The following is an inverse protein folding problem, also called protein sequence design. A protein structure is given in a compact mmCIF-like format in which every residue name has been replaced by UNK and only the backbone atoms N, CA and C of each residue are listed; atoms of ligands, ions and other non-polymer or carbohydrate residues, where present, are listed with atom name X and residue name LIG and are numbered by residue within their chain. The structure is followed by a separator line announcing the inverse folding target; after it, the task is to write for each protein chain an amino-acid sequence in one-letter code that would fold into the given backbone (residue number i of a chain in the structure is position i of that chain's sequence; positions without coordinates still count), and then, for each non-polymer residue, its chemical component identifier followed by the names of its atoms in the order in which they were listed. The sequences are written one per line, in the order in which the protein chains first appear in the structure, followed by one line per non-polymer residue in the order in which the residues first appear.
data_IF_946084844771
#
_entry.id   IF_946084844771
#
_cell.length_a   1.000
_cell.length_b   1.000
_cell.length_c   1.000
_cell.angle_alpha   90.00
_cell.angle_beta   90.00
_cell.angle_gamma   90.00
#
_symmetry.space_group_name_H-M   'P 1'
#
loop_
_entity.id
_entity.type
_entity.pdbx_description
1 polymer ?
#
# COMPACT_ATOMS: atom_id res chain seq x y z
N UNK A 1 26.02 19.13 3.58
CA UNK A 1 25.89 20.18 2.24
C UNK A 1 27.03 20.02 1.26
N UNK A 2 27.77 19.01 0.84
CA UNK A 2 28.56 19.43 -0.36
C UNK A 2 28.83 19.82 -1.50
N UNK A 3 27.67 19.94 -1.95
CA UNK A 3 27.27 20.30 -3.16
C UNK A 3 27.51 21.88 -3.10
N UNK A 4 27.16 22.47 -2.12
CA UNK A 4 26.99 24.04 -1.46
C UNK A 4 28.34 24.30 -1.60
N UNK A 5 29.41 23.85 -0.88
CA UNK A 5 29.98 24.24 -0.01
C UNK A 5 30.94 24.43 -1.22
N UNK A 6 31.07 23.56 -2.15
CA UNK A 6 32.19 23.68 -3.95
C UNK A 6 31.84 24.73 -4.52
N UNK A 7 29.80 24.18 -4.78
CA UNK A 7 30.31 25.85 -5.26
C UNK A 7 30.16 27.32 -5.10
N UNK A 8 30.13 27.38 -3.78
CA UNK A 8 30.85 28.69 -3.32
C UNK A 8 32.32 28.73 -2.99
N UNK A 9 32.93 27.41 -3.38
CA UNK A 9 34.67 27.72 -3.34
C UNK A 9 35.04 28.05 -4.80
N UNK A 10 34.28 27.78 -5.70
CA UNK A 10 34.48 27.84 -7.46
C UNK A 10 33.82 29.48 -7.30
N UNK A 11 33.21 30.12 -6.68
CA UNK A 11 32.73 31.42 -6.90
C UNK A 11 33.37 32.41 -6.07
N UNK A 12 34.29 31.84 -5.50
CA UNK A 12 35.02 33.09 -4.24
C UNK A 12 36.87 32.92 -5.11
N UNK A 13 36.53 32.61 -6.37
CA UNK A 13 38.51 33.07 -7.19
C UNK A 13 38.47 34.47 -7.38
N UNK A 14 39.32 34.60 -7.85
CA UNK A 14 40.10 36.18 -8.08
C UNK A 14 39.66 36.33 -9.86
N UNK A 15 39.97 35.39 -10.56
CA UNK A 15 39.84 35.19 -12.37
C UNK A 15 38.78 35.09 -12.63
N UNK A 16 37.73 35.94 -13.46
CA UNK A 16 36.57 35.50 -14.06
C UNK A 16 37.01 34.01 -14.90
N UNK A 17 37.88 34.21 -15.70
CA UNK A 17 38.27 32.79 -16.58
C UNK A 17 38.15 31.27 -15.86
N UNK A 18 39.04 31.68 -14.70
CA UNK A 18 39.03 30.37 -13.53
C UNK A 18 37.62 29.94 -13.51
N UNK A 19 36.90 30.71 -12.56
CA UNK A 19 35.42 30.20 -12.19
C UNK A 19 34.50 30.07 -13.54
N UNK A 20 34.86 30.31 -14.92
CA UNK A 20 33.95 29.95 -15.58
C UNK A 20 34.65 28.11 -16.08
N UNK A 21 36.02 28.54 -16.16
CA UNK A 21 35.93 27.01 -16.52
C UNK A 21 35.71 25.84 -15.71
N UNK A 22 36.33 25.88 -13.90
CA UNK A 22 35.72 25.36 -12.97
C UNK A 22 34.36 24.82 -13.00
N UNK A 23 33.13 26.05 -13.27
CA UNK A 23 31.53 26.00 -12.98
C UNK A 23 31.37 24.98 -14.73
N UNK A 24 32.35 25.54 -15.49
CA UNK A 24 31.86 24.48 -16.76
C UNK A 24 31.54 23.08 -16.19
N UNK A 25 33.03 22.27 -15.62
CA UNK A 25 33.84 21.29 -15.33
C UNK A 25 32.76 20.59 -14.49
N UNK A 26 32.44 21.40 -13.56
CA UNK A 26 31.19 21.20 -12.74
C UNK A 26 29.80 20.81 -12.79
N UNK A 27 29.44 21.81 -13.44
CA UNK A 27 27.79 20.98 -14.48
C UNK A 27 27.95 19.53 -15.49
N UNK A 28 29.62 19.82 -16.33
CA UNK A 28 30.07 18.69 -17.09
C UNK A 28 29.94 17.19 -16.05
N UNK A 29 30.24 17.51 -15.10
CA UNK A 29 30.48 16.32 -13.81
C UNK A 29 28.65 16.00 -13.40
N UNK A 30 27.95 16.71 -13.36
CA UNK A 30 26.63 16.83 -13.20
C UNK A 30 26.08 16.09 -13.94
N UNK A 31 26.32 16.83 -15.32
CA UNK A 31 25.24 15.77 -16.54
C UNK A 31 25.96 14.40 -16.73
N UNK A 32 27.19 14.07 -17.00
CA UNK A 32 27.55 12.61 -16.58
C UNK A 32 26.76 12.17 -15.85
N UNK A 33 26.75 12.36 -14.46
CA UNK A 33 25.81 11.47 -14.03
C UNK A 33 24.63 11.13 -13.98
N UNK A 34 23.78 12.61 -14.59
CA UNK A 34 22.38 12.39 -15.49
C UNK A 34 22.46 11.45 -16.27
N UNK A 35 23.16 10.96 -17.45
CA UNK A 35 23.34 10.92 -18.58
C UNK A 35 23.59 9.04 -17.84
N UNK A 36 24.55 8.61 -17.26
CA UNK A 36 24.33 7.92 -16.30
C UNK A 36 23.12 7.07 -15.64
N UNK A 37 22.80 7.95 -14.82
CA UNK A 37 21.56 7.57 -14.74
C UNK A 37 20.33 7.05 -15.51
N UNK A 38 20.29 7.94 -16.32
CA UNK A 38 19.00 7.71 -17.74
C UNK A 38 19.53 6.13 -18.11
N UNK A 39 20.91 6.18 -18.71
CA UNK A 39 21.53 5.12 -19.16
C UNK A 39 21.34 3.74 -18.84
N UNK A 40 21.38 3.71 -17.12
CA UNK A 40 21.33 2.25 -16.36
C UNK A 40 19.70 2.14 -15.97
N UNK A 41 19.12 3.40 -16.27
CA UNK A 41 17.34 3.42 -15.90
C UNK A 41 16.60 2.73 -17.57
N UNK A 42 17.38 3.07 -18.25
CA UNK A 42 17.27 2.44 -19.79
C UNK A 42 17.34 1.30 -20.06
N UNK A 43 18.61 0.58 -19.70
CA UNK A 43 19.07 -0.28 -19.62
C UNK A 43 18.26 -1.59 -18.87
N UNK A 44 17.84 -1.28 -17.61
CA UNK A 44 17.56 -2.04 -16.90
C UNK A 44 15.58 -1.96 -17.12
N UNK A 45 15.43 -2.73 -17.88
CA UNK A 45 14.29 -4.16 -18.08
C UNK A 45 13.93 -4.25 -17.49
N UNK A 46 13.19 -4.26 -16.15
CA UNK A 46 12.94 -4.86 -15.28
C UNK A 46 12.10 -6.12 -16.00
N UNK A 47 12.47 -7.51 -15.98
CA UNK A 47 11.89 -8.84 -16.62
C UNK A 47 10.38 -8.63 -16.20
N UNK A 48 9.90 -8.29 -14.81
CA UNK A 48 8.95 -8.62 -14.31
C UNK A 48 7.13 -7.51 -15.30
N UNK A 49 8.00 -6.41 -16.01
CA UNK A 49 6.76 -5.77 -17.04
C UNK A 49 7.12 -6.68 -18.34
N UNK A 50 7.76 -7.74 -18.83
CA UNK A 50 7.28 -8.55 -19.95
C UNK A 50 6.48 -9.90 -19.18
N UNK A 51 6.40 -10.11 -18.01
CA UNK A 51 5.63 -11.24 -17.29
C UNK A 51 3.77 -11.36 -17.88
N UNK A 52 3.30 -9.98 -17.72
CA UNK A 52 2.00 -10.13 -18.09
C UNK A 52 1.51 -10.46 -19.69
N UNK A 53 2.03 -10.59 -20.76
CA UNK A 53 1.98 -10.67 -21.99
C UNK A 53 2.31 -12.31 -22.43
N UNK A 54 3.07 -13.01 -21.63
CA UNK A 54 2.72 -14.84 -21.64
C UNK A 54 1.88 -15.27 -21.66
N UNK A 55 1.08 -14.82 -20.89
CA UNK A 55 -0.10 -15.79 -20.27
C UNK A 55 -1.45 -15.15 -20.54
N UNK A 56 -1.33 -14.37 -21.74
CA UNK A 56 -2.72 -15.15 -23.05
C UNK A 56 -2.46 -15.80 -24.42
N UNK A 57 -1.17 -16.39 -24.60
CA UNK A 57 -1.06 -16.97 -25.75
C UNK A 57 -0.48 -18.54 -25.25
N UNK A 58 -1.32 -19.40 -24.68
CA UNK A 58 -1.15 -20.70 -23.98
C UNK A 58 -2.41 -21.87 -23.70
N UNK A 59 -3.37 -21.56 -24.15
CA UNK A 59 -4.64 -22.55 -23.21
C UNK A 59 -5.63 -22.51 -24.40
N UNK A 60 -5.36 -23.50 -25.37
CA UNK A 60 -6.00 -23.91 -26.30
C UNK A 60 -5.03 -25.03 -27.20
N UNK A 61 -4.63 -26.21 -26.91
CA UNK A 61 -4.73 -27.37 -27.32
C UNK A 61 -5.74 -27.90 -27.00
N UNK A 62 -6.38 -28.86 -28.10
CA UNK A 62 -7.56 -29.77 -28.43
C UNK A 62 -6.84 -31.23 -28.28
N UNK A 63 -7.94 -32.44 -27.26
CA UNK A 63 -8.14 -33.42 -27.64
C UNK A 63 -8.74 -33.60 -29.16
N UNK A 64 -8.27 -35.22 -29.84
CA UNK A 64 -8.62 -35.57 -31.05
C UNK A 64 -10.23 -35.98 -31.50
N UNK A 65 -10.75 -35.49 -32.67
CA UNK A 65 -11.11 -35.53 -34.01
C UNK A 65 -12.36 -36.26 -33.79
N UNK A 66 -13.57 -35.79 -34.40
CA UNK A 66 -14.20 -36.76 -35.32
C UNK A 66 -14.90 -35.48 -36.46
N UNK A 67 -14.80 -35.63 -37.62
CA UNK A 67 -15.28 -35.95 -38.96
C UNK A 67 -16.56 -35.37 -38.90
N UNK A 68 -16.88 -34.35 -40.12
CA UNK A 68 -16.60 -34.29 -41.84
C UNK A 68 -17.53 -33.14 -42.48
N UNK A 69 -16.91 -32.45 -43.21
CA UNK A 69 -17.70 -32.33 -44.66
C UNK A 69 -18.19 -30.79 -44.43
N UNK A 70 -18.42 -29.70 -45.39
CA UNK A 70 -18.37 -29.19 -46.94
C UNK A 70 -18.53 -28.20 -47.14
N UNK A 71 -17.72 -27.11 -47.80
CA UNK A 71 -18.28 -26.56 -49.02
C UNK A 71 -18.94 -25.60 -48.59
N UNK A 72 -19.09 -23.98 -49.01
CA UNK A 72 -18.04 -23.63 -50.40
C UNK A 72 -18.39 -21.84 -50.05
N UNK A 73 -17.46 -21.29 -50.44
CA UNK A 73 -17.04 -20.08 -51.32
C UNK A 73 -17.72 -18.32 -50.43
N UNK A 74 -17.39 -17.24 -51.02
CA UNK A 74 -16.08 -16.90 -51.71
C UNK A 74 -15.60 -15.36 -51.08
N UNK A 75 -15.66 -14.33 -51.40
CA UNK A 75 -14.82 -13.58 -51.94
C UNK A 75 -13.39 -12.82 -51.83
N UNK A 76 -12.52 -12.47 -52.68
CA UNK A 76 -11.25 -11.95 -52.60
C UNK A 76 -11.07 -10.56 -52.41
N UNK A 77 -10.14 -9.94 -52.43
CA UNK A 77 -9.14 -8.72 -52.90
C UNK A 77 -8.29 -8.29 -51.72
N UNK A 78 -6.98 -8.52 -52.26
CA UNK A 78 -5.76 -8.83 -52.78
C UNK A 78 -4.88 -7.48 -53.34
N UNK A 79 -4.26 -7.74 -52.95
CA UNK A 79 -2.34 -6.97 -53.82
C UNK A 79 -1.65 -5.84 -52.30
N UNK A 80 -0.90 -6.76 -52.09
CA UNK A 80 0.65 -7.07 -52.80
C UNK A 80 1.33 -5.98 -53.56
N UNK A 81 2.59 -5.49 -52.90
CA UNK A 81 4.16 -5.86 -53.38
C UNK A 81 5.13 -4.61 -52.74
N UNK A 82 6.05 -5.71 -51.90
CA UNK A 82 7.34 -6.32 -52.62
C UNK A 82 8.26 -4.84 -52.27
N UNK A 83 9.83 -4.83 -52.03
CA UNK A 83 10.79 -5.89 -51.39
C UNK A 83 11.18 -5.31 -50.31
N UNK A 84 12.88 -5.43 -50.30
CA UNK A 84 13.31 -7.07 -50.69
C UNK A 84 14.76 -6.59 -49.30
N UNK A 85 15.45 -7.70 -48.60
CA UNK A 85 16.84 -7.60 -48.03
C UNK A 85 16.62 -9.26 -47.95
N UNK A 86 17.42 -10.07 -47.73
CA UNK A 86 17.60 -11.38 -47.27
C UNK A 86 19.23 -11.67 -47.45
N UNK A 87 19.52 -11.38 -46.00
CA UNK A 87 21.00 -12.52 -45.05
C UNK A 87 21.91 -12.81 -45.90
N UNK A 88 23.27 -13.01 -44.76
CA UNK A 88 23.95 -14.33 -44.92
C UNK A 88 24.30 -14.36 -42.95
N UNK A 89 23.56 -15.24 -42.25
CA UNK A 89 24.29 -16.43 -42.17
C UNK A 89 25.87 -16.68 -41.92
N UNK A 90 26.10 -16.50 -40.24
CA UNK A 90 27.50 -17.51 -40.24
C UNK A 90 27.12 -17.94 -38.64
N UNK A 91 26.58 -19.41 -38.74
CA UNK A 91 27.36 -19.86 -37.89
C UNK A 91 28.89 -20.71 -37.35
N UNK A 92 29.31 -19.88 -36.49
CA UNK A 92 30.40 -21.20 -35.92
C UNK A 92 31.15 -20.03 -34.75
N UNK A 93 31.06 -20.72 -33.83
CA UNK A 93 32.23 -20.60 -32.58
C UNK A 93 31.47 -21.50 -31.16
N UNK A 94 31.15 -22.79 -31.59
CA UNK A 94 31.33 -23.75 -30.56
C UNK A 94 32.85 -23.60 -30.46
N UNK A 95 32.91 -23.28 -28.66
CA UNK A 95 33.76 -24.54 -27.59
C UNK A 95 33.47 -24.32 -26.18
N UNK A 96 33.72 -25.58 -25.49
CA UNK A 96 32.81 -25.58 -24.38
C UNK A 96 33.60 -24.93 -23.42
N UNK A 97 32.76 -24.75 -21.69
CA UNK A 97 33.37 -24.47 -21.23
C UNK A 97 32.74 -25.20 -19.97
N UNK A 98 33.37 -25.67 -18.73
CA UNK A 98 32.99 -27.08 -18.17
C UNK A 98 32.02 -27.29 -16.81
N UNK A 99 31.62 -27.71 -16.68
CA UNK A 99 31.18 -28.55 -15.15
C UNK A 99 32.22 -28.69 -14.31
N UNK A 100 32.12 -28.35 -13.34
CA UNK A 100 32.65 -28.93 -11.85
C UNK A 100 32.76 -28.40 -10.65
N UNK A 101 32.02 -29.12 -9.94
CA UNK A 101 32.30 -29.42 -8.68
C UNK A 101 33.32 -29.66 -7.94
N UNK A 102 34.33 -28.63 -7.02
CA UNK A 102 34.57 -29.87 -6.05
C UNK A 102 35.47 -28.70 -5.21
N UNK A 103 35.16 -28.81 -3.82
CA UNK A 103 36.25 -29.52 -2.47
C UNK A 103 36.24 -30.16 -1.60
N UNK A 104 35.89 -31.21 -2.06
CA UNK A 104 36.09 -32.30 -0.88
C UNK A 104 37.24 -32.44 -0.01
N UNK A 105 37.19 -32.44 1.00
CA UNK A 105 38.70 -33.07 2.05
C UNK A 105 37.68 -34.37 2.51
N UNK A 106 38.42 -35.09 2.15
CA UNK A 106 38.72 -37.06 2.41
C UNK A 106 38.61 -36.64 4.43
N UNK A 107 37.95 -38.32 5.11
CA UNK A 107 37.28 -38.84 4.77
C UNK A 107 37.29 -40.09 5.95
N UNK A 108 36.63 -40.84 6.00
CA UNK A 108 36.49 -41.53 7.53
C UNK A 108 35.15 -42.38 7.80
N UNK A 109 35.58 -43.90 6.80
CA UNK A 109 34.31 -44.91 7.17
C UNK A 109 34.30 -45.53 8.40
N UNK A 110 32.94 -45.79 8.56
CA UNK A 110 32.40 -47.07 9.84
C UNK A 110 31.94 -47.05 10.97
N UNK A 111 30.68 -46.79 11.81
CA UNK A 111 30.34 -47.86 12.09
C UNK A 111 28.59 -48.23 13.18
N UNK A 112 27.82 -49.19 12.67
CA UNK A 112 26.76 -49.15 13.26
C UNK A 112 26.91 -49.39 14.76
N UNK A 113 25.69 -48.98 15.52
CA UNK A 113 25.27 -49.87 15.96
C UNK A 113 23.87 -49.30 17.46
N UNK A 114 22.89 -50.18 17.01
CA UNK A 114 21.23 -49.81 18.08
C UNK A 114 21.64 -50.08 18.82
N UNK A 115 21.40 -48.69 20.42
CA UNK A 115 20.60 -49.11 21.37
C UNK A 115 19.53 -47.97 22.43
N UNK A 116 18.78 -48.44 22.58
CA UNK A 116 17.56 -48.42 23.56
C UNK A 116 17.50 -47.66 24.78
N UNK A 117 16.38 -47.25 24.64
CA UNK A 117 16.48 -46.28 26.18
C UNK A 117 15.84 -47.33 27.39
N UNK A 118 16.04 -46.88 28.29
CA UNK A 118 15.10 -46.78 29.49
C UNK A 118 15.12 -45.78 30.62
N UNK A 119 13.88 -45.24 30.95
CA UNK A 119 13.26 -43.87 31.94
C UNK A 119 13.78 -43.41 33.36
N UNK A 120 13.53 -42.12 34.09
CA UNK A 120 13.76 -42.07 35.16
C UNK A 120 13.42 -40.80 35.74
N UNK A 121 11.96 -40.55 36.08
CA UNK A 121 11.29 -39.24 36.97
C UNK A 121 12.04 -38.79 37.85
N UNK A 122 11.99 -37.47 37.45
CA UNK A 122 12.75 -36.36 38.59
C UNK A 122 11.80 -34.94 38.69
N UNK A 123 10.39 -35.19 40.06
CA UNK A 123 9.62 -33.82 39.72
C UNK A 123 10.75 -32.77 39.94
N UNK A 124 10.59 -31.28 39.39
CA UNK A 124 11.23 -30.39 39.71
C UNK A 124 9.50 -29.11 39.36
N UNK A 125 8.71 -28.92 40.52
CA UNK A 125 7.98 -27.78 40.25
C UNK A 125 8.31 -26.88 40.62
N UNK A 126 8.66 -25.84 39.45
CA UNK A 126 9.10 -24.24 39.04
C UNK A 126 8.11 -24.10 38.45
N UNK A 127 6.94 -23.36 39.29
CA UNK A 127 6.06 -22.02 38.91
C UNK A 127 6.77 -21.10 38.70
N UNK A 128 6.41 -21.41 37.07
CA UNK A 128 6.94 -20.21 36.15
C UNK A 128 5.73 -19.20 36.23
N UNK A 129 5.93 -18.56 37.09
CA UNK A 129 4.90 -16.79 37.09
C UNK A 129 4.80 -16.02 36.04
N UNK A 130 4.37 -16.58 34.97
CA UNK A 130 5.07 -15.68 33.40
C UNK A 130 3.65 -15.63 32.45
N UNK A 131 2.31 -16.00 32.54
CA UNK A 131 1.39 -16.26 31.74
C UNK A 131 0.63 -14.91 31.81
N UNK A 132 0.28 -14.30 32.97
CA UNK A 132 -0.72 -12.93 33.01
C UNK A 132 -0.20 -11.76 33.01
N UNK A 133 1.52 -11.35 32.80
CA UNK A 133 1.66 -10.27 32.87
C UNK A 133 1.29 -9.72 31.28
N UNK A 134 1.69 -11.24 30.23
CA UNK A 134 1.77 -10.73 28.95
C UNK A 134 0.21 -10.60 28.56
N UNK A 135 -0.87 -11.33 29.12
CA UNK A 135 -1.95 -11.04 28.32
C UNK A 135 -2.85 -10.02 28.80
N UNK A 136 -2.09 -9.48 29.79
CA UNK A 136 -2.67 -7.80 30.05
C UNK A 136 -2.48 -6.83 29.10
N UNK A 137 -1.23 -7.26 27.89
CA UNK A 137 -0.89 -5.85 27.68
C UNK A 137 -1.27 -6.21 26.30
N UNK A 138 -2.60 -6.67 25.72
CA UNK A 138 -2.71 -7.09 24.48
C UNK A 138 -4.07 -6.64 24.00
N UNK A 139 -5.21 -6.26 24.26
CA UNK A 139 -5.97 -5.56 24.15
C UNK A 139 -7.26 -5.31 24.99
N UNK A 140 -7.86 -4.43 25.58
CA UNK A 140 -8.00 -3.76 26.44
C UNK A 140 -9.19 -2.89 26.31
N UNK A 141 -10.40 -2.59 27.32
CA UNK A 141 -11.79 -2.16 27.08
C UNK A 141 -11.31 -0.86 26.89
N UNK A 142 -10.29 -0.38 27.31
CA UNK A 142 -9.70 1.28 27.30
C UNK A 142 -9.29 1.93 25.58
N UNK A 143 -8.91 0.37 24.85
CA UNK A 143 -8.27 0.53 23.12
C UNK A 143 -10.14 0.60 22.93
N UNK A 144 -11.03 0.00 23.20
CA UNK A 144 -12.64 0.00 22.77
C UNK A 144 -13.01 1.39 22.94
N UNK A 145 -12.74 2.25 23.90
CA UNK A 145 -13.11 3.32 24.61
C UNK A 145 -12.46 4.66 23.57
N UNK A 146 -10.95 4.24 23.31
CA UNK A 146 -10.84 5.18 22.26
C UNK A 146 -10.86 5.26 20.92
N UNK A 147 -11.41 3.72 20.79
CA UNK A 147 -11.86 3.91 19.22
C UNK A 147 -13.11 4.48 19.28
N UNK A 148 -14.05 4.31 20.03
CA UNK A 148 -15.40 5.15 20.51
C UNK A 148 -15.22 6.29 20.27
N UNK A 149 -14.40 7.07 20.64
CA UNK A 149 -13.65 8.94 21.00
C UNK A 149 -13.58 9.13 19.40
N UNK A 150 -12.45 8.13 18.49
CA UNK A 150 -12.46 8.37 17.34
C UNK A 150 -13.31 8.73 16.07
N UNK A 151 -14.18 7.53 16.41
CA UNK A 151 -15.63 7.40 15.51
C UNK A 151 -16.04 8.63 15.40
N UNK A 152 -16.37 9.19 16.72
CA UNK A 152 -17.28 10.51 17.07
C UNK A 152 -16.43 11.73 16.68
N UNK A 153 -15.44 11.58 16.58
CA UNK A 153 -14.03 12.57 15.96
C UNK A 153 -14.02 13.42 17.34
N UNK A 154 -14.27 13.13 18.73
CA UNK A 154 -13.75 13.47 19.66
C UNK A 154 -12.92 12.72 20.91
N UNK A 155 -11.91 12.06 19.74
CA UNK A 155 -10.61 12.02 21.04
C UNK A 155 -9.49 13.24 20.84
N UNK A 156 -10.02 14.46 20.52
CA UNK A 156 -9.16 15.75 21.35
C UNK A 156 -8.07 16.16 19.95
N UNK A 157 -8.32 15.66 19.05
CA UNK A 157 -7.03 15.39 18.30
C UNK A 157 -7.00 16.33 17.33
N UNK A 158 -6.15 16.81 16.33
CA UNK A 158 -6.41 18.18 15.47
C UNK A 158 -7.11 17.69 14.48
N UNK A 159 -7.87 18.65 13.48
CA UNK A 159 -8.84 18.55 13.16
C UNK A 159 -8.18 18.00 11.36
N UNK A 160 -9.13 16.74 10.50
CA UNK A 160 -9.00 15.95 9.57
C UNK A 160 -8.70 16.42 8.55
N UNK A 161 -7.88 16.67 7.75
CA UNK A 161 -7.90 17.35 6.17
C UNK A 161 -7.95 16.65 4.94
N UNK A 162 -9.12 16.50 4.41
CA UNK A 162 -9.53 15.37 3.25
C UNK A 162 -8.34 15.67 2.22
N UNK A 163 -8.55 14.26 2.18
CA UNK A 163 -7.00 14.11 0.54
C UNK A 163 -7.74 12.79 -0.16
N UNK A 164 -8.69 12.54 -0.18
CA UNK A 164 -9.53 11.50 -1.05
C UNK A 164 -10.79 11.86 -1.36
N UNK A 165 -11.81 11.68 -2.05
CA UNK A 165 -12.88 10.88 -2.45
C UNK A 165 -13.18 10.73 -4.01
N UNK A 166 -13.19 9.04 -3.90
CA UNK A 166 -13.38 8.56 -5.09
C UNK A 166 -14.51 7.36 -4.93
N UNK A 167 -15.41 6.80 -5.94
CA UNK A 167 -16.26 6.22 -6.07
C UNK A 167 -16.11 5.10 -7.23
N UNK A 168 -16.28 4.00 -7.26
CA UNK A 168 -16.45 3.07 -8.02
C UNK A 168 -18.07 3.22 -8.37
N UNK A 169 -18.81 1.87 -8.91
CA UNK A 169 -20.03 1.56 -8.93
C UNK A 169 -20.85 0.97 -7.77
N UNK A 170 -20.18 0.17 -7.40
CA UNK A 170 -20.17 -0.61 -5.79
C UNK A 170 -19.16 -0.05 -4.73
N UNK A 171 -18.42 0.70 -4.75
CA UNK A 171 -17.65 0.84 -3.86
C UNK A 171 -17.48 2.71 -3.46
N UNK A 172 -17.80 3.55 -2.48
CA UNK A 172 -17.60 4.90 -2.42
C UNK A 172 -16.27 4.44 -1.04
N UNK A 173 -15.45 5.52 -1.22
CA UNK A 173 -13.95 6.01 -0.59
C UNK A 173 -13.71 7.28 -0.64
N UNK A 174 -14.03 7.54 0.87
CA UNK A 174 -12.87 8.97 1.18
C UNK A 174 -12.14 8.45 2.32
N UNK A 175 -11.02 9.87 1.72
CA UNK A 175 -9.86 9.31 3.30
C UNK A 175 -9.87 11.00 3.58
N UNK A 176 -9.62 11.07 5.24
CA UNK A 176 -8.67 12.36 5.42
C UNK A 176 -7.24 11.82 6.57
N UNK A 177 -6.28 12.90 6.42
CA UNK A 177 -5.25 12.99 7.33
C UNK A 177 -5.17 13.94 7.93
N UNK A 178 -4.74 13.49 9.32
CA UNK A 178 -4.00 14.66 10.57
C UNK A 178 -2.59 14.76 10.90
N UNK A 179 -2.03 15.76 10.93
CA UNK A 179 -0.22 15.43 10.93
C UNK A 179 -0.36 16.22 12.65
N UNK A 180 -0.11 15.30 14.22
CA UNK A 180 -0.26 15.36 15.13
C UNK A 180 1.32 16.02 15.71
N UNK A 181 1.07 16.88 16.90
CA UNK A 181 2.68 17.68 17.20
C UNK A 181 3.39 16.77 17.17
N UNK A 182 3.24 15.30 18.22
CA UNK A 182 4.27 14.46 18.58
C UNK A 182 3.49 13.19 17.43
N UNK A 183 4.35 12.13 16.96
CA UNK A 183 4.20 11.11 16.57
C UNK A 183 4.28 11.07 14.88
N UNK A 184 3.20 9.91 13.61
CA UNK A 184 3.63 10.03 12.80
C UNK A 184 1.88 10.62 12.06
N UNK A 185 1.92 10.67 11.06
CA UNK A 185 0.76 11.13 10.56
C UNK A 185 -0.58 10.36 10.56
N UNK A 186 -1.36 10.92 10.81
CA UNK A 186 -2.51 9.58 11.29
C UNK A 186 -3.37 9.60 9.98
N UNK A 187 -4.34 8.57 9.39
CA UNK A 187 -4.90 8.90 8.37
C UNK A 187 -6.46 8.27 9.12
N UNK A 188 -7.64 8.41 8.58
CA UNK A 188 -8.87 8.45 8.50
C UNK A 188 -9.48 7.67 6.99
N UNK A 189 -10.36 7.17 7.05
CA UNK A 189 -11.24 6.63 5.70
C UNK A 189 -12.79 6.16 6.07
N UNK A 190 -13.64 6.60 5.54
CA UNK A 190 -14.82 6.03 5.21
C UNK A 190 -14.74 5.17 4.11
N UNK A 191 -15.06 4.02 3.78
CA UNK A 191 -15.41 2.91 2.37
C UNK A 191 -16.60 2.32 2.86
N UNK A 192 -16.93 2.42 1.85
CA UNK A 192 -18.94 2.08 1.50
C UNK A 192 -18.57 1.01 0.29
N UNK A 193 -19.29 0.01 0.75
CA UNK A 193 -19.41 -1.40 0.39
C UNK A 193 -20.89 -1.48 0.04
N UNK A 194 -21.48 -1.52 -1.23
CA UNK A 194 -22.63 -2.08 -2.05
C UNK A 194 -22.79 -3.43 -2.01
N UNK A 195 -24.05 -3.75 -1.19
CA UNK A 195 -24.65 -5.67 -1.54
C UNK A 195 -23.73 -6.20 -0.42
N UNK A 196 -23.37 -5.65 1.07
CA UNK A 196 -22.08 -6.18 1.66
C UNK A 196 -22.97 -6.03 3.23
N UNK A 197 -22.99 -7.13 4.12
CA UNK A 197 -23.28 -7.33 5.61
C UNK A 197 -22.33 -6.84 6.64
N UNK A 198 -22.29 -6.17 7.68
CA UNK A 198 -21.32 -5.98 8.50
C UNK A 198 -20.59 -7.07 9.11
N UNK A 199 -21.10 -8.48 8.86
CA UNK A 199 -21.25 -9.70 9.11
C UNK A 199 -19.87 -10.30 8.29
N UNK A 200 -20.41 -9.63 6.57
CA UNK A 200 -19.70 -10.60 6.16
C UNK A 200 -18.05 -10.06 5.84
N UNK A 201 -18.26 -8.83 5.97
CA UNK A 201 -17.48 -7.26 5.83
C UNK A 201 -16.19 -7.40 6.77
N UNK A 202 -16.73 -8.24 8.33
CA UNK A 202 -15.99 -8.59 9.35
C UNK A 202 -15.00 -9.42 9.28
N UNK A 203 -15.73 -10.13 8.65
CA UNK A 203 -14.74 -11.68 9.08
C UNK A 203 -14.21 -11.73 7.80
N UNK A 204 -14.26 -10.92 6.48
CA UNK A 204 -13.22 -10.87 5.37
C UNK A 204 -11.96 -9.89 5.74
N UNK A 205 -12.02 -9.01 6.85
CA UNK A 205 -11.05 -8.06 7.08
C UNK A 205 -10.36 -8.82 8.06
N UNK A 206 -11.04 -9.70 9.04
CA UNK A 206 -10.12 -10.67 9.76
C UNK A 206 -9.72 -11.99 9.39
N UNK A 207 -9.89 -12.47 8.34
CA UNK A 207 -9.55 -13.53 7.86
C UNK A 207 -7.72 -13.29 7.01
N UNK A 208 -6.94 -13.47 7.77
CA UNK A 208 -5.80 -13.37 7.36
C UNK A 208 -5.15 -14.55 6.13
N UNK A 209 -6.14 -15.73 6.13
CA UNK A 209 -5.56 -16.75 5.13
C UNK A 209 -6.51 -16.35 3.87
N UNK A 210 -7.58 -15.61 3.79
CA UNK A 210 -7.95 -15.44 2.65
C UNK A 210 -7.40 -14.06 2.09
N UNK A 211 -6.67 -13.38 3.12
CA UNK A 211 -5.85 -12.28 2.80
C UNK A 211 -4.55 -12.27 2.17
N UNK A 212 -4.04 -13.34 1.92
CA UNK A 212 -2.59 -14.01 1.25
C UNK A 212 -3.26 -14.30 0.19
N UNK A 213 -4.96 -14.70 -0.06
CA UNK A 213 -4.91 -14.59 -1.66
C UNK A 213 -5.23 -13.61 -2.51
N UNK A 214 -5.54 -12.22 -1.78
CA UNK A 214 -5.69 -10.57 -2.73
C UNK A 214 -4.76 -9.95 -2.36
N UNK A 215 -4.13 -9.78 -1.28
CA UNK A 215 -3.60 -8.44 -0.72
C UNK A 215 -1.79 -8.81 -1.22
N UNK A 216 -1.11 -8.38 -2.30
CA UNK A 216 -0.06 -8.24 -2.63
C UNK A 216 1.20 -7.98 -1.50
N UNK A 217 0.60 -7.38 -0.51
CA UNK A 217 1.39 -6.27 0.26
C UNK A 217 1.68 -7.37 1.41
N UNK A 218 0.77 -8.58 1.63
CA UNK A 218 0.76 -9.37 2.78
C UNK A 218 1.73 -10.41 2.69
N UNK A 219 2.97 -10.97 2.65
CA UNK A 219 3.84 -11.82 2.18
C UNK A 219 3.77 -13.42 3.27
N UNK A 220 3.81 -12.82 4.77
CA UNK A 220 3.35 -14.13 5.80
C UNK A 220 2.37 -13.52 7.21
N UNK A 221 1.39 -14.65 7.61
CA UNK A 221 0.44 -14.30 8.30
C UNK A 221 0.34 -15.34 9.38
N UNK A 222 0.22 -15.54 10.76
CA UNK A 222 0.55 -16.56 11.95
C UNK A 222 0.23 -15.92 12.85
N UNK A 223 -1.09 -16.49 13.46
CA UNK A 223 -1.62 -16.82 14.75
C UNK A 223 -0.54 -17.17 15.57
N UNK A 224 -0.30 -16.24 16.70
CA UNK A 224 0.68 -16.92 17.74
C UNK A 224 -0.03 -17.37 18.46
N UNK A 225 -1.08 -16.65 19.11
CA UNK A 225 -1.65 -16.90 20.18
C UNK A 225 -3.34 -16.68 20.18
N UNK A 226 -4.09 -17.16 20.75
CA UNK A 226 -5.79 -16.63 20.46
C UNK A 226 -5.94 -17.06 21.75
N UNK A 227 -7.51 -16.51 22.38
CA UNK A 227 -8.21 -16.55 23.27
C UNK A 227 -9.88 -17.17 22.68
N UNK A 228 -10.83 -18.26 22.55
CA UNK A 228 -11.68 -18.39 22.29
C UNK A 228 -12.78 -17.60 22.85
N UNK A 229 -12.54 -17.36 24.19
CA UNK A 229 -13.22 -16.24 25.20
C UNK A 229 -14.06 -15.37 25.05
N UNK A 230 -12.66 -14.34 24.46
CA UNK A 230 -12.93 -13.07 24.42
C UNK A 230 -12.79 -12.54 23.11
N UNK A 231 -12.51 -13.77 22.14
CA UNK A 231 -11.63 -13.54 20.34
C UNK A 231 -10.54 -12.70 20.25
N UNK A 232 -10.15 -12.41 21.51
CA UNK A 232 -8.40 -12.29 21.52
C UNK A 232 -7.29 -12.49 20.58
N UNK A 233 -6.71 -12.45 19.33
CA UNK A 233 -5.81 -12.89 18.70
C UNK A 233 -4.40 -11.97 18.84
N UNK A 234 -3.62 -12.78 19.03
CA UNK A 234 -1.83 -12.27 18.89
C UNK A 234 -1.24 -12.62 17.66
N UNK A 235 -1.46 -11.68 16.37
CA UNK A 235 -0.88 -12.53 14.93
C UNK A 235 0.59 -11.76 14.57
N UNK A 236 1.30 -12.45 14.14
CA UNK A 236 2.42 -12.15 13.55
C UNK A 236 2.06 -11.81 12.18
N UNK A 237 2.52 -10.80 11.64
CA UNK A 237 2.51 -10.14 9.80
C UNK A 237 3.77 -9.99 9.17
N UNK A 238 3.76 -9.97 8.37
CA UNK A 238 4.80 -10.24 7.28
C UNK A 238 4.96 -8.84 6.34
N UNK A 239 5.05 -7.71 5.99
CA UNK A 239 4.05 -7.03 4.89
C UNK A 239 5.78 -6.53 4.20
N UNK A 240 5.00 -6.78 2.83
CA UNK A 240 6.15 -6.12 1.15
C UNK A 240 6.35 -4.61 1.36
N UNK A 241 7.17 -4.09 1.56
CA UNK A 241 7.68 -2.82 1.15
C UNK A 241 8.70 -2.80 0.04
N UNK A 242 8.31 -1.37 -0.44
CA UNK A 242 9.51 -1.25 -2.13
C UNK A 242 10.80 -1.04 -1.86
N UNK A 243 11.34 -2.09 -2.87
CA UNK A 243 12.87 -3.01 -2.87
C UNK A 243 13.88 -2.00 -2.04
N UNK A 244 13.58 -0.52 -2.17
CA UNK A 244 14.74 0.23 -1.20
C UNK A 244 14.62 0.26 0.08
N UNK A 245 13.72 -0.59 0.68
CA UNK A 245 13.47 -0.37 2.46
C UNK A 245 13.16 -2.14 2.87
N UNK A 246 13.25 -2.51 3.68
CA UNK A 246 13.66 -3.73 4.45
C UNK A 246 11.79 -3.98 4.46
N UNK A 247 11.63 -5.29 4.34
CA UNK A 247 9.85 -5.81 4.48
C UNK A 247 9.48 -5.23 6.22
N UNK A 248 8.22 -5.23 6.67
CA UNK A 248 8.23 -4.89 7.96
C UNK A 248 7.54 -5.82 8.73
N UNK A 249 7.93 -6.09 9.90
CA UNK A 249 7.49 -7.24 10.66
C UNK A 249 6.71 -6.71 11.62
N UNK A 250 5.09 -7.61 12.31
CA UNK A 250 4.59 -6.63 13.03
C UNK A 250 4.02 -7.58 13.76
N UNK A 251 3.78 -7.28 15.14
CA UNK A 251 3.46 -8.68 16.06
C UNK A 251 2.52 -7.67 16.46
N UNK A 252 0.92 -8.01 16.64
CA UNK A 252 -0.24 -7.53 16.47
C UNK A 252 -1.31 -8.09 17.85
N UNK A 253 -1.79 -7.53 18.63
CA UNK A 253 -2.98 -7.94 19.58
C UNK A 253 -3.92 -6.96 18.69
N UNK A 254 -5.42 -8.07 18.02
CA UNK A 254 -6.37 -8.00 17.83
C UNK A 254 -7.96 -8.66 19.03
N UNK A 255 -9.11 -7.71 18.60
CA UNK A 255 -9.82 -7.76 19.67
C UNK A 255 -11.26 -7.20 18.97
N UNK A 256 -12.45 -7.70 18.77
CA UNK A 256 -13.50 -7.37 18.29
C UNK A 256 -14.82 -7.06 19.79
N UNK A 257 -15.13 -5.94 19.64
CA UNK A 257 -16.69 -6.04 20.24
C UNK A 257 -17.71 -5.44 19.44
N UNK A 258 -18.81 -6.07 19.41
CA UNK A 258 -20.20 -5.59 18.87
C UNK A 258 -21.37 -5.01 19.43
N UNK A 259 -22.00 -3.84 19.36
CA UNK A 259 -23.13 -3.43 19.46
C UNK A 259 -23.83 -3.08 18.80
N UNK A 260 -25.53 -3.59 18.82
CA UNK A 260 -26.64 -3.48 17.79
C UNK A 260 -25.85 -4.61 16.72
N UNK A 261 -25.38 -3.72 15.50
CA UNK A 261 -25.08 -3.63 14.42
C UNK A 261 -24.15 -3.13 13.95
N UNK A 262 -23.49 -3.06 14.95
CA UNK A 262 -22.13 -2.16 14.44
C UNK A 262 -20.66 -2.73 15.80
N UNK A 263 -19.92 -3.49 14.32
CA UNK A 263 -18.66 -3.98 15.27
C UNK A 263 -17.89 -3.04 15.27
N UNK A 264 -16.94 -3.03 16.76
CA UNK A 264 -15.77 -2.08 16.69
C UNK A 264 -14.59 -3.11 17.10
N UNK A 265 -13.32 -3.08 15.97
CA UNK A 265 -12.10 -3.96 16.07
C UNK A 265 -11.02 -3.17 16.11
N UNK A 266 -10.37 -3.37 17.22
CA UNK A 266 -9.06 -2.89 17.65
C UNK A 266 -8.07 -3.53 16.96
N UNK A 267 -7.16 -3.03 16.33
CA UNK A 267 -5.62 -3.98 16.05
C UNK A 267 -4.59 -2.95 16.47
N UNK A 268 -3.80 -3.49 17.08
CA UNK A 268 -2.98 -2.40 17.68
C UNK A 268 -1.48 -3.25 17.60
N UNK A 269 -0.34 -2.46 17.66
CA UNK A 269 1.07 -2.98 17.68
C UNK A 269 1.64 -3.46 19.15
N UNK A 270 1.97 -4.78 19.51
CA UNK A 270 1.63 -5.21 20.86
C UNK A 270 3.28 -6.01 21.10
N UNK A 271 4.12 -5.55 22.92
CA UNK A 271 5.16 -6.00 22.55
C UNK A 271 4.90 -8.22 22.63
N UNK A 272 6.09 -8.56 22.29
CA UNK A 272 5.93 -10.50 22.41
C UNK A 272 7.44 -10.52 22.24
N UNK A 273 7.59 -11.08 23.94
CA UNK A 273 8.93 -11.82 23.74
C UNK A 273 9.12 -12.78 22.96
N UNK A 274 8.27 -13.86 22.88
CA UNK A 274 8.22 -15.62 21.88
C UNK A 274 8.67 -14.94 20.73
N UNK A 275 8.51 -13.82 20.25
CA UNK A 275 9.24 -13.52 18.52
C UNK A 275 10.36 -12.70 19.11
N UNK A 276 12.06 -13.37 18.89
CA UNK A 276 12.58 -11.96 18.92
C UNK A 276 13.20 -11.04 17.62
N UNK A 277 13.60 -9.99 17.78
CA UNK A 277 13.55 -9.10 16.88
C UNK A 277 14.39 -9.64 15.75
N UNK A 278 14.82 -9.25 14.51
CA UNK A 278 15.56 -9.34 13.76
C UNK A 278 15.90 -7.94 13.10
N UNK A 279 16.71 -8.03 12.21
CA UNK A 279 17.20 -6.78 11.25
C UNK A 279 16.45 -6.88 10.37
N UNK A 280 15.93 -7.87 9.35
CA UNK A 280 15.47 -7.82 7.93
C UNK A 280 14.56 -9.33 8.53
N UNK A 281 13.22 -8.73 8.30
CA UNK A 281 12.12 -7.98 8.16
C UNK A 281 12.46 -7.04 9.10
N UNK A 282 12.50 -5.50 9.55
CA UNK A 282 12.19 -4.43 10.51
C UNK A 282 10.96 -4.38 10.96
N UNK A 283 10.98 -4.71 12.46
CA UNK A 283 9.68 -4.49 13.57
C UNK A 283 8.96 -3.23 12.96
N UNK A 284 8.16 -3.09 13.79
CA UNK A 284 7.58 -1.69 13.64
C UNK A 284 6.40 -2.37 15.29
N UNK A 285 7.07 -1.47 16.01
CA UNK A 285 6.50 -1.33 17.45
C UNK A 285 5.24 -0.54 17.13
N UNK A 286 5.26 0.59 16.95
CA UNK A 286 4.07 1.85 17.01
C UNK A 286 2.98 1.43 15.80
N UNK A 287 2.43 0.40 16.00
CA UNK A 287 0.89 0.16 15.12
C UNK A 287 -0.58 0.55 15.62
N UNK A 288 -1.17 1.31 14.72
CA UNK A 288 -2.61 0.84 15.24
C UNK A 288 -3.11 0.76 13.84
N UNK A 289 -4.49 0.28 13.51
CA UNK A 289 -4.77 -0.51 12.39
C UNK A 289 -6.42 -0.01 12.50
N UNK A 290 -7.33 0.00 13.41
CA UNK A 290 -8.52 -0.40 13.73
C UNK A 290 -10.17 0.26 12.92
N UNK A 291 -10.90 -0.45 13.60
CA UNK A 291 -11.92 -0.29 12.01
C UNK A 291 -13.01 -0.31 12.62
N UNK A 292 -14.41 0.71 12.56
CA UNK A 292 -15.60 0.65 12.81
C UNK A 292 -16.53 0.09 11.77
N UNK A 293 -17.30 -1.19 11.98
CA UNK A 293 -17.96 -1.52 10.50
C UNK A 293 -19.34 -1.28 11.11
N UNK A 294 -20.39 -1.57 10.28
CA UNK A 294 -21.73 -0.57 10.35
C UNK A 294 -22.55 -0.67 8.99
N UNK A 295 -23.80 -1.23 9.21
CA UNK A 295 -25.02 -0.94 8.09
C UNK A 295 -25.12 0.23 7.61
N UNK A 296 -25.38 0.64 6.79
CA UNK A 296 -25.57 2.17 6.47
C UNK A 296 -26.47 1.84 5.14
N UNK A 297 -27.44 2.90 4.50
CA UNK A 297 -28.27 2.96 3.36
C UNK A 297 -27.29 3.13 1.87
N UNK A 298 -28.02 2.00 1.17
CA UNK A 298 -27.09 2.46 -0.20
C UNK A 298 -28.00 3.40 -0.64
N UNK A 299 -26.83 3.53 -2.21
CA UNK A 299 -26.76 4.70 -2.69
C UNK A 299 -27.64 4.83 -3.50
N UNK A 300 -28.51 3.48 -3.60
CA UNK A 300 -30.13 3.66 -4.54
C UNK A 300 -31.04 4.16 -4.12
N UNK A 301 -30.85 4.77 -2.71
CA UNK A 301 -32.29 5.56 -2.11
C UNK A 301 -33.15 4.79 -1.87
N UNK A 302 -33.38 3.58 -1.71
CA UNK A 302 -34.63 2.55 -1.34
C UNK A 302 -34.77 3.05 0.04
N UNK A 303 -34.09 3.25 0.62
CA UNK A 303 -34.05 3.60 2.51
C UNK A 303 -33.67 2.15 2.70
N UNK A 304 -33.09 1.15 2.30
CA UNK A 304 -32.51 -0.50 2.86
C UNK A 304 -31.14 -0.30 3.02
N UNK A 305 -30.94 -0.91 4.43
CA UNK A 305 -29.05 -1.02 4.79
C UNK A 305 -28.83 -2.02 4.54
N UNK A 306 -28.72 -2.30 2.92
CA UNK A 306 -28.21 -3.04 2.25
C UNK A 306 -26.44 -2.85 1.66
N UNK A 307 -26.18 -1.58 2.30
CA UNK A 307 -24.64 -1.23 1.92
C UNK A 307 -23.93 -1.55 3.51
N UNK A 308 -22.28 -1.22 3.53
CA UNK A 308 -21.83 -1.47 4.69
C UNK A 308 -20.97 -0.38 4.58
N UNK A 309 -20.63 0.27 5.62
CA UNK A 309 -19.65 1.19 5.99
C UNK A 309 -18.56 0.95 7.01
N UNK A 310 -17.23 1.30 6.18
CA UNK A 310 -15.83 0.57 7.29
C UNK A 310 -15.35 1.80 7.13
N UNK A 311 -15.77 3.02 8.64
CA UNK A 311 -14.54 3.35 8.94
C UNK A 311 -13.06 2.97 9.61
N UNK A 312 -11.88 3.75 8.79
CA UNK A 312 -10.84 2.85 9.59
C UNK A 312 -9.92 4.18 10.32
N UNK A 313 -9.21 3.55 10.90
CA UNK A 313 -8.42 4.91 11.97
C UNK A 313 -7.14 4.13 11.88
N UNK A 314 -5.75 4.82 11.38
CA UNK A 314 -4.79 4.27 10.80
C UNK A 314 -3.77 5.19 11.72
N UNK A 315 -2.19 4.54 11.81
CA UNK A 315 -1.09 5.52 11.78
C UNK A 315 0.13 4.40 12.29
N UNK A 316 1.23 4.00 11.70
CA UNK A 316 2.22 3.59 12.33
C UNK A 316 3.73 4.35 12.42
N UNK A 317 4.11 3.86 12.69
CA UNK A 317 6.09 4.22 12.24
C UNK A 317 6.95 3.26 11.41
N UNK A 318 7.02 3.19 10.37
CA UNK A 318 6.90 2.17 9.64
C UNK A 318 8.97 2.61 8.96
N UNK A 319 9.71 3.64 10.03
CA UNK A 319 10.79 3.55 10.10
C UNK A 319 11.22 4.30 8.48
N UNK A 320 10.29 5.13 7.57
CA UNK A 320 11.04 5.80 6.86
C UNK A 320 10.16 7.45 6.90
N UNK A 321 10.55 8.25 6.49
CA UNK A 321 10.43 9.38 7.02
C UNK A 321 9.50 9.66 6.55
N UNK A 322 8.28 11.02 7.32
CA UNK A 322 6.87 10.62 6.93
C UNK A 322 6.49 11.39 5.88
N UNK A 323 7.68 12.64 5.42
CA UNK A 323 7.01 13.10 3.95
C UNK A 323 7.24 11.84 2.70
N UNK A 324 7.92 11.27 3.04
CA UNK A 324 8.15 9.93 1.77
C UNK A 324 7.11 9.07 2.09
N UNK A 325 6.75 8.68 2.94
CA UNK A 325 5.39 8.08 3.65
C UNK A 325 4.09 8.43 3.22
N UNK A 326 3.61 9.91 3.67
CA UNK A 326 2.82 10.89 2.81
C UNK A 326 3.09 10.67 1.43
N UNK A 327 3.76 10.87 0.72
CA UNK A 327 4.02 11.04 -0.71
C UNK A 327 3.67 9.81 -1.44
N UNK A 328 4.17 8.59 -1.05
CA UNK A 328 3.45 7.59 -0.92
C UNK A 328 2.23 7.06 -0.79
N UNK A 329 1.59 7.48 0.26
CA UNK A 329 0.09 7.11 0.60
C UNK A 329 -0.82 7.89 -0.68
N UNK A 330 -0.36 8.99 -0.87
CA UNK A 330 -1.22 9.96 -1.63
C UNK A 330 -1.07 9.59 -3.31
N UNK A 331 -0.37 9.22 -3.65
CA UNK A 331 0.06 8.17 -5.16
C UNK A 331 -0.17 7.18 -4.62
N UNK A 332 -0.46 5.80 -3.85
CA UNK A 332 -0.67 4.92 -4.19
C UNK A 332 -1.38 4.16 -3.29
N UNK A 333 -2.56 5.18 -2.69
CA UNK A 333 -3.67 4.66 -1.76
C UNK A 333 -4.85 4.12 -2.76
N UNK A 334 -5.31 4.98 -3.42
CA UNK A 334 -6.61 4.61 -4.09
C UNK A 334 -5.88 2.97 -5.07
N UNK A 335 -4.98 3.00 -5.48
CA UNK A 335 -4.61 1.50 -6.54
C UNK A 335 -4.43 0.47 -4.95
N UNK A 336 -4.13 0.81 -4.33
CA UNK A 336 -4.28 -0.43 -2.62
C UNK A 336 -6.29 -0.74 -2.80
N UNK A 337 -6.44 0.64 -2.37
CA UNK A 337 -8.19 0.22 -1.86
C UNK A 337 -8.78 -0.20 -2.59
N UNK A 338 -8.61 0.48 -4.32
CA UNK A 338 -9.48 -0.08 -5.10
C UNK A 338 -9.70 -1.94 -5.56
N UNK A 339 -8.22 -2.41 -4.94
CA UNK A 339 -8.26 -3.99 -4.80
C UNK A 339 -8.81 -4.78 -3.84
N UNK A 340 -9.66 -4.13 -2.61
CA UNK A 340 -10.13 -4.61 -1.94
C UNK A 340 -11.74 -4.93 -1.97
N UNK A 341 -12.33 -4.47 -3.17
CA UNK A 341 -13.30 -4.41 -3.52
C UNK A 341 -13.24 -6.06 -4.28
N UNK A 342 -12.53 -6.33 -5.39
CA UNK A 342 -12.90 -7.59 -6.03
C UNK A 342 -12.30 -8.39 -4.87
N UNK A 343 -11.32 -8.79 -3.92
CA UNK A 343 -11.30 -9.41 -3.32
C UNK A 343 -12.61 -9.64 -1.91
N UNK A 344 -13.44 -8.34 -1.74
CA UNK A 344 -14.52 -8.62 -0.85
C UNK A 344 -15.18 -9.23 -1.69
N UNK A 345 -15.67 -9.33 -3.24
CA UNK A 345 -16.64 -10.04 -4.23
C UNK A 345 -16.21 -11.75 -4.29
N UNK A 346 -14.65 -11.90 -3.99
CA UNK A 346 -14.17 -13.32 -4.04
C UNK A 346 -14.47 -13.83 -2.86
N UNK A 347 -14.46 -13.31 -1.40
CA UNK A 347 -15.08 -13.75 -0.51
C UNK A 347 -16.42 -13.90 -0.23
N UNK A 348 -17.23 -13.56 -0.47
CA UNK A 348 -18.81 -13.39 -0.69
C UNK A 348 -18.92 -14.62 -1.95
N UNK A 349 -18.82 -14.57 -2.92
CA UNK A 349 -18.88 -15.88 -3.53
C UNK A 349 -18.10 -16.90 -2.99
N UNK A 350 -16.84 -17.11 -2.15
CA UNK A 350 -16.81 -17.93 -1.77
C UNK A 350 -17.53 -18.66 -0.43
N UNK A 351 -18.10 -17.56 0.20
CA UNK A 351 -19.10 -17.63 1.65
C UNK A 351 -20.44 -18.39 0.60
N UNK A 352 -20.82 -17.63 -0.46
CA UNK A 352 -22.06 -18.12 -0.81
C UNK A 352 -22.01 -19.94 -1.77
N UNK A 353 -20.63 -20.37 -1.57
CA UNK A 353 -20.29 -21.78 -1.91
C UNK A 353 -20.30 -22.72 -0.61
N UNK A 354 -20.34 -22.43 0.05
CA UNK A 354 -20.73 -22.93 2.01
C UNK A 354 -19.11 -23.78 1.85
N UNK A 355 -18.04 -23.28 1.54
CA UNK A 355 -16.79 -23.40 2.12
C UNK A 355 -16.37 -22.96 3.38
N UNK A 356 -16.06 -23.95 4.71
CA UNK A 356 -15.97 -23.37 5.60
C UNK A 356 -14.87 -22.31 5.96
N UNK A 357 -15.16 -21.51 7.40
CA UNK A 357 -14.61 -20.68 7.47
C UNK A 357 -13.13 -20.90 8.14
N UNK A 358 -12.36 -19.87 7.42
CA UNK A 358 -10.46 -20.71 8.32
C UNK A 358 -10.66 -20.15 9.74
N UNK A 359 -9.60 -20.45 10.45
CA UNK A 359 -9.08 -20.12 11.64
C UNK A 359 -9.69 -18.85 11.80
N UNK A 360 -9.31 -17.71 11.49
CA UNK A 360 -9.03 -16.43 11.52
C UNK A 360 -10.61 -15.82 11.14
N UNK A 361 -11.42 -16.15 10.03
CA UNK A 361 -12.77 -15.88 10.23
C UNK A 361 -13.78 -16.04 11.34
N UNK A 362 -13.40 -17.30 11.38
CA UNK A 362 -13.94 -18.16 12.89
C UNK A 362 -13.92 -17.39 14.19
N UNK A 363 -12.64 -16.68 14.67
CA UNK A 363 -12.34 -16.20 15.57
C UNK A 363 -13.18 -14.88 15.65
N UNK A 364 -13.06 -14.00 14.80
CA UNK A 364 -14.03 -13.01 14.25
C UNK A 364 -15.92 -12.94 14.40
N UNK A 365 -16.48 -14.01 14.73
CA UNK A 365 -17.22 -14.45 15.00
C UNK A 365 -17.39 -14.46 16.59
N UNK A 366 -16.18 -14.59 17.54
CA UNK A 366 -16.13 -14.35 19.05
C UNK A 366 -15.80 -12.97 19.06
N UNK A 367 -17.36 -12.29 19.55
CA UNK A 367 -17.15 -11.10 19.88
C UNK A 367 -17.61 -10.70 21.22
N UNK A 368 -17.15 -9.72 21.78
CA UNK A 368 -17.43 -9.47 23.08
C UNK A 368 -18.56 -8.43 22.72
N UNK A 369 -19.55 -8.37 23.44
CA UNK A 369 -21.31 -7.70 23.62
C UNK A 369 -21.08 -6.39 24.43
N UNK A 370 -21.71 -5.43 23.94
CA UNK A 370 -21.37 -4.40 24.65
C UNK A 370 -23.09 -3.30 24.58
N UNK A 371 -23.54 -3.43 25.82
CA UNK A 371 -24.55 -2.48 25.45
C UNK A 371 -24.37 -0.76 24.78
N UNK A 372 -25.43 -0.72 24.21
CA UNK A 372 -25.66 0.49 23.22
C UNK A 372 -25.89 2.05 24.63
N UNK A 373 -26.04 1.62 25.65
CA UNK A 373 -25.95 2.41 26.95
C UNK A 373 -24.21 2.66 27.25
N UNK A 374 -23.75 1.81 27.72
CA UNK A 374 -22.21 2.27 28.03
C UNK A 374 -21.81 2.79 27.09
N UNK A 375 -21.74 2.30 25.43
CA UNK A 375 -21.07 3.21 24.58
C UNK A 375 -21.75 4.74 24.41
N UNK A 376 -23.05 4.87 24.71
CA UNK A 376 -23.70 6.60 25.10
C UNK A 376 -22.93 6.91 26.23
N UNK A 377 -23.08 6.15 27.19
CA UNK A 377 -22.26 6.96 29.02
C UNK A 377 -20.39 6.99 28.41
N UNK A 378 -19.89 6.94 27.46
CA UNK A 378 -18.57 7.35 27.00
C UNK A 378 -18.38 8.48 25.99
N UNK A 379 -19.57 8.70 25.71
CA UNK A 379 -19.87 9.78 24.81
C UNK A 379 -20.76 10.81 25.47
N UNK A 380 -20.84 10.88 26.56
CA UNK A 380 -21.27 11.44 27.59
C UNK A 380 -20.45 12.38 28.74
N UNK A 381 -19.40 11.22 29.53
CA UNK A 381 -18.64 11.43 30.16
C UNK A 381 -17.30 12.63 29.49
N UNK A 382 -17.18 12.58 28.41
CA UNK A 382 -16.79 13.59 27.74
C UNK A 382 -16.74 14.84 27.40
N UNK A 383 -17.94 15.36 27.74
CA UNK A 383 -18.64 16.57 27.90
C UNK A 383 -18.78 17.79 29.06
N UNK A 384 -18.61 16.89 30.01
CA UNK A 384 -18.78 17.61 31.10
C UNK A 384 -17.39 19.07 31.58
N UNK A 385 -16.72 19.14 30.49
CA UNK A 385 -15.83 20.47 30.81
C UNK A 385 -16.20 21.47 29.44
N UNK A 386 -16.49 22.28 29.75
CA UNK A 386 -16.62 23.97 28.69
C UNK A 386 -17.42 24.25 27.63
N UNK A 387 -18.88 24.36 28.60
CA UNK A 387 -19.44 25.39 27.98
C UNK A 387 -18.83 26.71 27.72
N UNK A 388 -18.40 26.62 26.71
CA UNK A 388 -18.19 28.13 26.16
C UNK A 388 -18.87 28.78 25.04
N UNK A 389 -19.40 29.52 25.63
CA UNK A 389 -20.52 30.16 24.36
C UNK A 389 -20.09 30.63 22.80
N UNK A 390 -20.59 30.34 21.93
CA UNK A 390 -20.58 30.67 20.65
C UNK A 390 -21.11 31.97 20.50
N UNK A 391 -19.92 33.10 20.39
CA UNK A 391 -20.04 34.40 19.82
C UNK A 391 -19.85 34.77 18.62
N UNK A 392 -20.67 34.62 17.69
CA UNK A 392 -20.95 34.76 16.40
C UNK A 392 -20.03 36.30 16.05
N UNK A 393 -19.03 35.90 14.75
CA UNK A 393 -18.17 37.11 14.33
C UNK A 393 -18.02 36.72 13.27
N UNK A 394 -18.60 37.43 12.43
CA UNK A 394 -18.69 38.00 10.81
C UNK A 394 -17.46 38.25 10.60
N UNK A 395 -16.20 37.25 10.32
CA UNK A 395 -15.33 38.64 9.68
C UNK A 395 -14.95 37.88 7.68
N UNK A 396 -15.34 39.20 6.97
CA UNK A 396 -15.25 39.16 5.79
C UNK A 396 -13.82 38.60 5.18
N UNK A 397 -14.16 37.78 4.04
CA UNK A 397 -12.51 37.60 3.12
C UNK A 397 -12.30 38.34 2.46
N UNK A 398 -11.01 39.05 2.71
CA UNK A 398 -10.25 39.68 2.54
C UNK A 398 -9.13 38.90 1.29
N UNK A 399 -9.38 38.61 -0.02
CA UNK A 399 -8.91 38.25 -1.13
C UNK A 399 -7.46 39.04 -1.20
N UNK A 400 -6.82 38.17 -0.80
CA UNK A 400 -5.30 38.56 -1.53
C UNK A 400 -4.76 37.90 -2.60
N UNK A 401 -4.87 38.63 -3.66
CA UNK A 401 -4.31 38.14 -5.32
C UNK A 401 -2.52 37.95 -5.19
N UNK A 402 -2.78 36.85 -5.87
CA UNK A 402 -1.53 35.95 -5.59
C UNK A 402 -0.65 36.80 -7.34
N UNK A 403 -0.02 37.80 -7.39
CA UNK A 403 0.37 38.14 -9.23
C UNK A 403 0.73 36.77 -9.77
N UNK A 404 -0.18 36.84 -11.11
CA UNK A 404 -0.18 36.04 -11.81
C UNK A 404 1.24 35.67 -12.48
N UNK A 405 2.18 36.29 -12.07
CA UNK A 405 3.90 36.21 -12.68
C UNK A 405 5.08 35.39 -12.94
N UNK A 406 4.03 34.32 -11.20
CA UNK A 406 5.65 33.10 -11.32
C UNK A 406 4.91 31.73 -11.72
N UNK A 407 3.98 31.64 -12.11
CA UNK A 407 3.20 30.86 -12.64
C UNK A 407 3.62 30.23 -14.49
N UNK A 408 4.05 31.47 -15.06
CA UNK A 408 4.78 31.67 -16.55
C UNK A 408 6.07 31.08 -16.47
N UNK A 409 6.93 31.46 -15.71
CA UNK A 409 8.44 31.33 -15.58
C UNK A 409 8.62 29.91 -15.31
N UNK A 410 8.01 28.96 -14.60
CA UNK A 410 8.31 27.33 -14.58
C UNK A 410 8.40 26.47 -15.82
N UNK A 411 6.93 26.83 -16.74
CA UNK A 411 6.97 26.25 -17.75
C UNK A 411 7.69 26.73 -19.34
N UNK A 412 8.52 27.71 -18.80
CA UNK A 412 9.22 28.07 -20.35
C UNK A 412 10.69 27.25 -19.70
N UNK A 413 11.44 27.28 -18.84
CA UNK A 413 12.64 26.35 -18.69
C UNK A 413 12.61 25.14 -18.74
N UNK A 414 11.10 24.23 -18.52
CA UNK A 414 10.81 22.84 -18.58
C UNK A 414 10.50 22.35 -19.99
N UNK A 415 10.30 23.52 -20.85
CA UNK A 415 9.85 23.51 -22.76
C UNK A 415 11.52 23.88 -22.77
N UNK A 416 12.71 24.15 -22.53
CA UNK A 416 14.15 24.70 -23.19
C UNK A 416 15.00 23.58 -22.64
N UNK A 417 14.47 22.66 -21.46
CA UNK A 417 15.53 21.37 -21.29
C UNK A 417 14.90 20.27 -21.86
N UNK A 418 13.95 19.73 -22.69
CA UNK A 418 13.32 18.90 -23.71
C UNK A 418 13.26 18.55 -25.24
N UNK A 419 13.84 19.75 -25.77
CA UNK A 419 13.69 19.42 -27.39
C UNK A 419 14.65 19.78 -27.71
N UNK A 420 15.81 18.81 -27.84
CA UNK A 420 16.35 18.63 -28.93
C UNK A 420 16.13 18.75 -30.55
N UNK A 421 15.44 19.96 -30.98
CA UNK A 421 15.93 20.51 -32.04
C UNK A 421 15.37 19.35 -33.15
N UNK A 422 13.73 19.19 -33.06
CA UNK A 422 13.14 18.93 -34.37
C UNK A 422 11.81 19.09 -34.56
N UNK A 423 10.86 20.24 -33.78
CA UNK A 423 9.57 20.78 -34.12
C UNK A 423 10.09 22.10 -34.05
N UNK A 424 10.73 23.11 -34.71
CA UNK A 424 11.19 24.38 -34.25
C UNK A 424 10.59 24.85 -36.12
N UNK A 425 9.89 24.49 -36.90
CA UNK A 425 9.31 25.09 -38.32
C UNK A 425 7.87 25.05 -38.35
N UNK A 426 6.84 23.84 -37.80
CA UNK A 426 5.77 24.17 -37.79
C UNK A 426 5.07 24.93 -36.67
N UNK A 427 5.32 25.50 -35.84
CA UNK A 427 4.61 26.07 -34.73
C UNK A 427 4.83 27.66 -34.62
N UNK A 428 5.78 27.67 -35.14
CA UNK A 428 6.68 29.51 -35.09
C UNK A 428 5.70 29.92 -36.11
N UNK A 429 5.61 29.26 -37.35
CA UNK A 429 4.60 30.00 -38.59
C UNK A 429 2.73 29.72 -38.82
N UNK A 430 3.03 29.08 -37.27
CA UNK A 430 1.43 28.67 -37.57
C UNK A 430 1.06 29.74 -36.35
N UNK A 431 1.69 30.45 -35.38
CA UNK A 431 1.34 31.38 -34.15
C UNK A 431 1.13 32.65 -34.75
N UNK A 432 2.27 32.89 -35.42
CA UNK A 432 2.42 34.45 -36.20
C UNK A 432 1.00 34.77 -37.50
N UNK A 433 0.31 33.70 -37.42
CA UNK A 433 -0.46 34.10 -38.89
C UNK A 433 -2.38 34.41 -37.81
N UNK A 434 -2.31 33.96 -36.45
CA UNK A 434 -3.21 33.96 -35.66
C UNK A 434 -3.26 35.25 -35.04
N UNK A 435 -1.93 36.24 -34.69
CA UNK A 435 -2.45 37.25 -33.98
C UNK A 435 -2.14 38.29 -34.81
N UNK A 436 -2.11 38.55 -35.83
CA UNK A 436 -2.47 39.85 -37.09
C UNK A 436 -4.05 39.70 -37.06
N UNK A 437 -4.66 39.26 -36.25
CA UNK A 437 -6.25 39.49 -36.55
C UNK A 437 -6.86 40.11 -35.49
N UNK A 438 -6.07 40.77 -34.24
CA UNK A 438 -6.95 40.88 -32.92
C UNK A 438 -6.50 42.80 -33.00
N UNK A 439 -5.84 43.47 -33.37
CA UNK A 439 -5.67 44.73 -33.56
C UNK A 439 -6.55 45.80 -34.64
N UNK A 440 -7.96 44.99 -34.32
CA UNK A 440 -8.86 45.82 -35.15
C UNK A 440 -10.29 46.05 -34.54
N UNK A 441 -9.95 46.71 -33.56
CA UNK A 441 -11.76 47.55 -32.90
C UNK A 441 -11.42 47.69 -31.71
N UNK A 442 -11.47 49.46 -31.59
CA UNK A 442 -11.64 50.01 -30.54
C UNK A 442 -10.48 50.06 -29.41
#
# INVERSE_FOLDING_TARGET
MPLVSALWEILQRPTIGDVLGELVLFMATLWIAVIVGVLVGWAWKPKWANLGRGMLVCSVSKDPLQESSTSSSSDKISQSLMGLGSIPSLNSLKLPLPSCISWISDCGVDKEETFSVPPTDMNSDCSSSKPEIEKSLLVTDNDLEHLCQLVEVKDGGPAWIQMMDRSTQTMGYRAWRRDPETGPPQYRSSTIFEDATPELVRDFFWDDEFRLKWDDMLIHASTLEECPTTGIMLVQWIRKFPFFCSDREYIIGRRIWKSGRSYYCVTKGVPCSSVPRRNKPRRVDLYYSSWCIRAVESKRGDGQLTACEVLLFHHEDMGIPWEIAKLGVRQGMWGAVKKIEPGLRAYQKQRASGDPLSRCAFMAQINTKVSADYLRSLESSSNDSSEVETLDSSEKQLGRNIPKLLVVGGAIVLACSLDRGLLTKAVIFGVARRFAKFGRRL
#
